data_IF_686294574769
#
_entry.id   IF_686294574769
#
_cell.length_a   1.000
_cell.length_b   1.000
_cell.length_c   1.000
_cell.angle_alpha   90.00
_cell.angle_beta   90.00
_cell.angle_gamma   90.00
#
_symmetry.space_group_name_H-M   'P 1'
#
loop_
_entity.id
_entity.type
_entity.pdbx_description
1 polymer ?
#
# COMPACT_ATOMS: atom_id res chain seq x y z
N UNK A 1 -40.39 -46.99 -37.53
CA UNK A 1 -39.73 -46.33 -36.38
C UNK A 1 -40.65 -45.30 -36.29
N UNK A 2 -41.82 -45.31 -35.35
CA UNK A 2 -42.77 -44.34 -35.28
C UNK A 2 -42.30 -43.41 -34.27
N UNK A 3 -41.76 -41.97 -34.81
CA UNK A 3 -40.89 -40.98 -33.62
C UNK A 3 -42.58 -40.48 -32.99
N UNK A 4 -42.52 -40.51 -31.50
CA UNK A 4 -43.53 -39.68 -30.71
C UNK A 4 -43.43 -38.61 -30.59
N UNK A 5 -44.72 -37.97 -30.79
CA UNK A 5 -44.21 -36.33 -30.62
C UNK A 5 -43.76 -35.57 -29.61
N UNK A 6 -44.03 -36.67 -28.61
CA UNK A 6 -43.49 -35.49 -27.78
C UNK A 6 -41.77 -36.10 -27.76
N UNK A 7 -41.21 -36.33 -28.71
CA UNK A 7 -39.27 -36.40 -28.59
C UNK A 7 -39.61 -34.88 -29.66
N UNK A 8 -40.28 -34.96 -30.91
CA UNK A 8 -39.88 -33.83 -31.61
C UNK A 8 -40.16 -32.62 -30.69
N UNK A 9 -41.25 -32.77 -30.07
CA UNK A 9 -41.17 -31.34 -28.59
C UNK A 9 -39.83 -31.37 -28.19
N UNK A 10 -39.45 -31.98 -27.36
CA UNK A 10 -37.68 -32.00 -26.79
C UNK A 10 -36.50 -31.50 -27.78
N UNK A 11 -37.06 -32.03 -28.96
CA UNK A 11 -35.95 -31.54 -29.77
C UNK A 11 -36.14 -30.36 -30.06
N UNK A 12 -37.08 -29.74 -30.72
CA UNK A 12 -37.41 -28.44 -30.80
C UNK A 12 -36.88 -27.09 -29.55
N UNK A 13 -37.35 -27.50 -28.25
CA UNK A 13 -36.70 -26.66 -27.39
C UNK A 13 -35.77 -26.88 -26.54
N UNK A 14 -34.65 -28.02 -26.83
CA UNK A 14 -33.29 -28.19 -26.76
C UNK A 14 -32.43 -27.11 -28.25
N UNK A 15 -33.03 -27.28 -29.36
CA UNK A 15 -33.06 -26.52 -30.37
C UNK A 15 -32.61 -24.67 -30.42
N UNK A 16 -34.03 -24.74 -29.50
CA UNK A 16 -34.10 -22.91 -29.27
C UNK A 16 -33.59 -22.85 -27.89
N UNK A 17 -33.12 -23.25 -26.74
CA UNK A 17 -32.24 -23.42 -25.88
C UNK A 17 -30.89 -22.82 -26.53
N UNK A 18 -30.55 -23.90 -27.34
CA UNK A 18 -28.93 -23.95 -27.84
C UNK A 18 -28.73 -22.46 -28.79
N UNK A 19 -29.97 -22.36 -29.02
CA UNK A 19 -30.06 -20.56 -30.35
C UNK A 19 -30.03 -19.72 -29.20
N UNK A 20 -30.70 -19.32 -27.69
CA UNK A 20 -30.85 -18.37 -27.28
C UNK A 20 -28.98 -17.98 -26.67
N UNK A 21 -28.88 -19.94 -25.83
CA UNK A 21 -26.97 -20.03 -25.34
C UNK A 21 -26.27 -19.24 -26.71
N UNK A 22 -26.34 -19.74 -27.80
CA UNK A 22 -25.41 -19.18 -29.15
C UNK A 22 -25.33 -17.70 -28.96
N UNK A 23 -26.21 -17.36 -28.72
CA UNK A 23 -26.89 -15.54 -29.08
C UNK A 23 -25.95 -15.15 -27.63
N UNK A 24 -26.37 -15.66 -26.91
CA UNK A 24 -25.83 -15.30 -25.32
C UNK A 24 -24.05 -15.47 -25.31
N UNK A 25 -23.40 -16.58 -25.75
CA UNK A 25 -22.49 -16.81 -26.06
C UNK A 25 -21.38 -15.79 -26.89
N UNK A 26 -22.14 -15.82 -28.05
CA UNK A 26 -21.88 -14.52 -28.98
C UNK A 26 -22.19 -12.97 -28.75
N UNK A 27 -22.65 -12.69 -27.41
CA UNK A 27 -22.85 -10.99 -27.71
C UNK A 27 -21.77 -11.09 -26.40
N UNK A 28 -22.07 -11.76 -25.45
CA UNK A 28 -20.59 -12.17 -24.61
C UNK A 28 -18.95 -12.11 -25.26
N UNK A 29 -18.79 -12.46 -26.18
CA UNK A 29 -17.60 -12.66 -26.98
C UNK A 29 -17.42 -11.34 -27.81
N UNK A 30 -18.83 -10.82 -28.27
CA UNK A 30 -18.55 -9.44 -28.78
C UNK A 30 -18.88 -8.53 -28.01
N UNK A 31 -19.17 -7.93 -27.00
CA UNK A 31 -19.11 -7.23 -25.70
C UNK A 31 -17.72 -7.41 -25.30
N UNK A 32 -17.20 -8.16 -25.47
CA UNK A 32 -15.66 -8.82 -24.79
C UNK A 32 -14.81 -9.69 -25.69
N UNK A 33 -14.89 -8.31 -27.08
CA UNK A 33 -13.90 -8.28 -27.69
C UNK A 33 -12.90 -7.53 -27.30
N UNK A 34 -11.85 -7.95 -27.45
CA UNK A 34 -10.69 -7.59 -26.70
C UNK A 34 -9.72 -6.20 -26.50
N UNK A 35 -10.42 -5.59 -26.36
CA UNK A 35 -10.49 -4.32 -25.76
C UNK A 35 -10.85 -3.20 -24.92
N UNK A 36 -12.37 -3.61 -24.74
CA UNK A 36 -13.59 -2.95 -24.28
C UNK A 36 -13.89 -2.89 -22.63
N UNK A 37 -13.07 -4.53 -22.10
CA UNK A 37 -13.18 -4.68 -20.97
C UNK A 37 -12.09 -4.15 -19.53
N UNK A 38 -11.27 -3.07 -20.29
CA UNK A 38 -10.17 -2.51 -19.61
C UNK A 38 -10.87 -0.91 -19.14
N UNK A 39 -11.75 -0.44 -18.85
CA UNK A 39 -12.30 1.03 -19.12
C UNK A 39 -13.17 0.55 -17.23
N UNK A 40 -13.98 -0.49 -17.41
CA UNK A 40 -15.00 -0.36 -16.51
C UNK A 40 -13.84 -1.06 -15.20
N UNK A 41 -12.97 -1.86 -15.29
CA UNK A 41 -12.45 -2.48 -14.48
C UNK A 41 -11.16 -0.98 -14.10
N UNK A 42 -10.58 -1.09 -15.00
CA UNK A 42 -9.42 0.49 -14.59
C UNK A 42 -10.58 1.89 -13.72
N UNK A 43 -11.63 1.63 -14.39
CA UNK A 43 -12.58 2.58 -13.26
C UNK A 43 -13.07 2.75 -12.15
N UNK A 44 -13.25 0.86 -12.14
CA UNK A 44 -13.48 0.56 -10.25
C UNK A 44 -11.96 0.53 -9.92
N UNK A 45 -11.05 0.35 -10.16
CA UNK A 45 -9.73 0.48 -9.75
C UNK A 45 -9.40 1.64 -9.04
N UNK A 46 -9.89 2.89 -9.95
CA UNK A 46 -9.27 4.17 -9.73
C UNK A 46 -10.31 4.46 -8.96
N UNK A 47 -11.47 4.04 -8.69
CA UNK A 47 -12.52 3.98 -7.31
C UNK A 47 -11.94 4.04 -6.15
N UNK A 48 -11.69 2.64 -6.20
CA UNK A 48 -10.73 1.66 -4.82
C UNK A 48 -9.83 2.50 -4.45
N UNK A 49 -8.89 3.03 -5.13
CA UNK A 49 -7.68 3.82 -5.27
C UNK A 49 -8.07 5.18 -4.54
N UNK A 50 -8.89 5.71 -5.00
CA UNK A 50 -9.44 7.04 -4.44
C UNK A 50 -9.85 6.85 -3.38
N UNK A 51 -10.57 5.93 -2.92
CA UNK A 51 -11.74 5.25 -1.42
C UNK A 51 -10.49 5.34 -0.23
N UNK A 52 -9.05 4.67 -0.96
CA UNK A 52 -8.26 3.84 -0.33
C UNK A 52 -7.36 5.17 0.09
N UNK A 53 -7.10 6.09 -0.56
CA UNK A 53 -6.61 7.56 -0.28
C UNK A 53 -7.50 8.31 0.31
N UNK A 54 -8.70 8.47 0.06
CA UNK A 54 -9.46 9.48 1.26
C UNK A 54 -9.76 8.99 2.54
N UNK A 55 -9.87 7.31 2.34
CA UNK A 55 -9.30 6.68 4.26
C UNK A 55 -8.05 6.63 4.85
N UNK A 56 -7.36 6.54 4.05
CA UNK A 56 -6.11 7.13 4.26
C UNK A 56 -5.84 8.95 5.13
N UNK A 57 -6.41 9.86 4.19
CA UNK A 57 -6.28 11.05 4.74
C UNK A 57 -7.29 11.44 5.68
N UNK A 58 -8.24 10.75 6.06
CA UNK A 58 -9.00 10.80 7.25
C UNK A 58 -8.64 10.22 8.47
N UNK A 59 -7.79 9.01 8.19
CA UNK A 59 -7.41 8.68 9.24
C UNK A 59 -6.03 9.48 10.10
N UNK A 60 -5.20 9.96 9.09
CA UNK A 60 -4.20 10.53 9.24
C UNK A 60 -4.93 12.17 9.94
N UNK A 61 -5.41 13.09 9.42
CA UNK A 61 -6.37 13.56 10.08
C UNK A 61 -6.76 13.25 11.76
N UNK A 62 -7.59 12.04 11.49
CA UNK A 62 -7.64 11.32 13.16
C UNK A 62 -6.56 11.40 14.50
N UNK A 63 -5.84 11.10 14.06
CA UNK A 63 -4.21 10.48 14.39
C UNK A 63 -3.84 12.33 14.90
N UNK A 64 -3.60 13.07 14.20
CA UNK A 64 -3.14 14.75 14.60
C UNK A 64 -3.82 15.18 15.37
N UNK A 65 -5.51 14.88 15.32
CA UNK A 65 -6.55 15.57 16.24
C UNK A 65 -5.96 14.54 17.52
N UNK A 66 -5.91 13.32 17.74
CA UNK A 66 -5.88 12.58 19.27
C UNK A 66 -4.41 12.79 19.42
N UNK A 67 -3.79 12.74 18.69
CA UNK A 67 -1.74 13.59 19.24
C UNK A 67 -2.52 14.88 19.69
N UNK A 68 -2.75 16.24 19.67
CA UNK A 68 -3.22 17.40 19.82
C UNK A 68 -3.78 17.29 21.35
N UNK A 69 -4.57 16.53 21.51
CA UNK A 69 -5.53 15.91 22.81
C UNK A 69 -4.95 15.86 23.60
N UNK A 70 -4.06 14.15 23.25
CA UNK A 70 -3.15 13.96 24.52
C UNK A 70 -1.84 14.70 24.52
N UNK A 71 -1.11 16.14 23.49
CA UNK A 71 -0.67 17.33 24.07
C UNK A 71 -1.16 17.99 25.13
N UNK A 72 -2.70 18.52 24.66
CA UNK A 72 -3.40 19.21 25.60
C UNK A 72 -3.30 18.67 26.95
N UNK A 73 -3.67 17.56 26.91
CA UNK A 73 -3.73 16.85 28.20
C UNK A 73 -2.64 16.58 29.06
N UNK A 74 -1.90 16.54 28.70
CA UNK A 74 0.42 16.55 29.00
C UNK A 74 0.29 17.57 29.59
N UNK A 75 0.22 18.69 28.69
CA UNK A 75 0.40 20.04 29.17
C UNK A 75 -0.73 20.98 30.00
N UNK A 76 -1.92 20.29 30.06
CA UNK A 76 -2.24 20.92 31.39
C UNK A 76 -2.45 20.61 32.87
N UNK A 77 -1.09 19.84 32.94
CA UNK A 77 -0.76 19.45 34.49
C UNK A 77 0.10 19.74 34.76
N UNK A 78 1.38 20.70 33.42
CA UNK A 78 2.51 21.12 33.73
C UNK A 78 2.51 22.69 34.36
N UNK A 79 1.36 23.57 34.32
CA UNK A 79 1.55 24.76 34.39
C UNK A 79 1.70 24.98 36.14
N UNK A 80 2.42 25.23 36.35
CA UNK A 80 2.98 26.03 37.71
C UNK A 80 3.81 24.95 38.44
N UNK A 81 4.58 23.80 37.47
CA UNK A 81 5.50 23.14 38.66
C UNK A 81 7.05 22.34 37.67
N UNK A 82 7.87 22.95 38.00
CA UNK A 82 9.36 22.48 37.12
C UNK A 82 9.72 21.64 36.93
N UNK A 83 9.52 20.77 38.26
CA UNK A 83 9.42 19.17 38.12
C UNK A 83 8.54 18.76 36.84
N UNK A 84 7.59 19.23 37.04
CA UNK A 84 6.74 18.14 36.04
C UNK A 84 7.04 19.21 33.98
N UNK A 85 7.54 20.19 34.47
CA UNK A 85 8.22 20.54 33.30
C UNK A 85 9.04 20.51 32.83
N UNK A 86 10.21 19.82 33.65
CA UNK A 86 11.61 18.84 33.20
C UNK A 86 11.42 17.06 32.62
N UNK A 87 10.35 16.88 33.59
CA UNK A 87 9.88 15.54 33.18
C UNK A 87 9.75 15.47 31.95
N UNK A 88 8.10 16.31 31.51
CA UNK A 88 7.86 16.20 30.12
C UNK A 88 9.14 16.47 28.96
N UNK A 89 10.14 17.53 29.21
CA UNK A 89 10.87 17.65 28.58
C UNK A 89 12.05 16.65 28.33
N UNK A 90 11.91 16.09 29.47
CA UNK A 90 12.78 14.75 29.49
C UNK A 90 11.82 13.57 28.39
N UNK A 91 10.70 13.33 28.98
CA UNK A 91 9.80 12.40 27.95
C UNK A 91 9.66 12.70 26.88
N UNK A 92 9.65 14.23 26.07
CA UNK A 92 9.37 14.11 24.66
C UNK A 92 11.26 13.69 23.97
N UNK A 93 12.16 14.07 24.93
CA UNK A 93 13.30 13.87 24.49
C UNK A 93 13.88 12.42 23.88
N UNK A 94 13.06 11.63 24.84
CA UNK A 94 13.32 10.33 24.92
C UNK A 94 11.99 9.17 23.69
N UNK A 95 10.93 10.16 23.99
CA UNK A 95 9.98 9.99 22.25
C UNK A 95 10.36 10.08 21.49
N UNK A 96 11.49 10.86 20.53
CA UNK A 96 12.36 11.77 19.40
C UNK A 96 13.17 10.31 19.63
N UNK A 97 14.00 10.10 20.63
CA UNK A 97 15.52 9.14 20.41
C UNK A 97 14.73 7.89 19.80
N UNK A 98 13.11 7.60 20.61
CA UNK A 98 12.55 5.88 20.16
C UNK A 98 11.95 6.06 19.32
N UNK A 99 12.25 7.30 18.20
CA UNK A 99 11.29 7.46 16.44
C UNK A 99 9.94 7.71 16.71
N UNK A 100 8.85 7.70 17.76
CA UNK A 100 7.79 8.35 18.47
C UNK A 100 7.51 9.88 17.94
N UNK A 101 8.69 10.25 17.54
CA UNK A 101 8.23 12.10 17.41
C UNK A 101 9.09 11.72 15.57
N UNK A 102 8.13 12.97 14.92
CA UNK A 102 8.58 13.55 13.65
C UNK A 102 9.67 14.33 14.27
N UNK A 103 10.54 14.57 13.59
CA UNK A 103 11.74 15.09 13.19
C UNK A 103 12.23 16.12 11.88
N UNK A 104 12.44 17.55 12.18
CA UNK A 104 12.76 17.88 10.91
C UNK A 104 14.21 18.97 10.64
N UNK A 105 15.03 18.38 9.80
CA UNK A 105 16.39 18.57 9.83
C UNK A 105 17.05 19.00 8.64
N UNK A 106 17.95 19.51 8.19
CA UNK A 106 18.99 18.97 7.09
C UNK A 106 19.18 17.98 6.71
N UNK A 107 19.53 17.29 5.28
CA UNK A 107 19.29 16.21 5.26
C UNK A 107 19.34 15.46 3.16
N UNK A 108 19.82 14.42 2.98
CA UNK A 108 19.20 13.87 1.97
C UNK A 108 18.27 13.06 1.92
N UNK A 109 17.76 13.01 0.61
CA UNK A 109 17.46 12.13 0.02
C UNK A 109 17.82 11.42 -0.56
N UNK A 110 17.70 9.85 -0.69
CA UNK A 110 18.80 8.70 -1.34
C UNK A 110 17.57 7.96 -1.92
N UNK A 111 17.72 7.79 -3.38
CA UNK A 111 16.61 6.87 -4.13
C UNK A 111 17.36 5.89 -5.07
N UNK A 112 17.15 4.78 -4.40
CA UNK A 112 17.38 3.42 -5.30
C UNK A 112 16.71 2.92 -6.35
N UNK A 113 17.23 3.27 -7.20
CA UNK A 113 16.61 2.78 -8.73
C UNK A 113 16.94 1.34 -9.69
N UNK A 114 16.16 0.17 -9.42
CA UNK A 114 16.78 -0.64 -9.96
C UNK A 114 16.93 -0.29 -11.65
N UNK A 115 17.78 -1.10 -12.46
CA UNK A 115 18.16 -1.33 -13.24
C UNK A 115 17.17 -2.15 -14.40
N UNK A 116 17.19 -2.13 -15.71
CA UNK A 116 15.83 -2.71 -16.27
C UNK A 116 15.81 -4.15 -16.27
N UNK A 117 15.49 -4.81 -16.16
CA UNK A 117 15.45 -6.18 -16.53
C UNK A 117 16.01 -7.08 -17.50
N UNK A 118 16.90 -7.54 -17.78
CA UNK A 118 17.35 -7.97 -19.35
C UNK A 118 16.56 -9.01 -19.80
N UNK A 119 15.67 -9.08 -19.85
CA UNK A 119 14.70 -10.80 -20.53
C UNK A 119 15.42 -11.63 -20.79
N UNK A 120 16.75 -11.33 -21.51
CA UNK A 120 17.40 -12.10 -22.58
C UNK A 120 18.41 -13.42 -21.57
N UNK A 121 18.87 -12.90 -20.41
CA UNK A 121 19.43 -13.51 -19.78
C UNK A 121 18.85 -13.87 -18.00
N UNK A 122 17.85 -15.28 -18.25
CA UNK A 122 16.91 -15.17 -16.80
C UNK A 122 17.57 -15.21 -15.60
N UNK A 123 16.68 -14.56 -15.05
CA UNK A 123 17.27 -13.21 -13.07
C UNK A 123 18.13 -12.24 -14.00
N UNK A 124 16.69 -11.29 -13.54
CA UNK A 124 17.13 -9.81 -13.40
C UNK A 124 17.76 -9.74 -12.24
N UNK A 125 18.57 -9.41 -11.96
CA UNK A 125 19.36 -8.97 -10.59
C UNK A 125 18.79 -7.47 -10.24
N UNK A 126 17.83 -7.57 -9.15
CA UNK A 126 17.43 -6.46 -8.43
C UNK A 126 18.09 -6.16 -7.40
N UNK A 127 18.62 -4.59 -7.56
CA UNK A 127 19.21 -4.00 -5.98
C UNK A 127 18.55 -4.06 -4.93
N UNK A 128 17.05 -3.97 -4.72
CA UNK A 128 16.36 -4.07 -3.90
C UNK A 128 16.55 -6.10 -3.52
N UNK A 129 16.77 -6.87 -4.46
CA UNK A 129 16.44 -8.32 -3.91
C UNK A 129 17.89 -8.48 -3.10
N UNK A 130 18.97 -7.91 -2.87
CA UNK A 130 20.09 -8.09 -2.23
C UNK A 130 20.13 -7.16 -0.60
N UNK A 131 19.34 -7.69 -0.16
CA UNK A 131 19.31 -7.17 1.58
C UNK A 131 20.37 -6.11 2.14
N UNK A 132 21.66 -6.94 1.83
CA UNK A 132 22.52 -6.54 2.44
C UNK A 132 23.18 -5.49 1.86
N UNK A 133 22.98 -4.80 0.54
CA UNK A 133 23.41 -3.66 0.34
C UNK A 133 22.14 -2.52 1.26
N UNK A 134 21.32 -2.79 1.37
CA UNK A 134 19.86 -1.99 1.61
C UNK A 134 20.40 -1.77 3.98
N UNK A 135 21.03 -2.85 4.06
CA UNK A 135 22.04 -3.06 5.05
C UNK A 135 22.74 -2.19 5.32
N UNK A 136 23.75 -2.12 4.28
CA UNK A 136 25.02 -1.34 4.45
C UNK A 136 25.20 -0.19 4.33
N UNK A 137 23.47 0.56 2.95
CA UNK A 137 23.32 1.93 3.05
C UNK A 137 23.18 2.28 4.91
N UNK A 138 21.96 2.05 5.30
CA UNK A 138 21.80 2.45 6.91
C UNK A 138 22.79 2.44 7.63
N UNK A 139 23.75 0.87 7.95
CA UNK A 139 25.09 1.12 8.48
C UNK A 139 26.21 2.59 7.89
N UNK A 140 26.12 2.50 6.74
CA UNK A 140 27.20 3.84 6.21
C UNK A 140 25.99 5.31 6.88
N UNK A 141 24.80 5.28 6.83
CA UNK A 141 24.25 6.41 7.21
C UNK A 141 24.51 6.76 8.69
N UNK A 142 24.41 5.65 9.70
CA UNK A 142 24.59 5.76 10.90
C UNK A 142 25.84 6.43 11.14
N UNK A 143 27.03 5.54 10.34
CA UNK A 143 28.41 6.22 11.10
C UNK A 143 28.68 7.71 10.33
N UNK A 144 27.95 8.39 9.61
CA UNK A 144 27.92 9.27 9.39
C UNK A 144 27.42 10.20 10.49
N UNK A 145 26.87 9.97 11.69
CA UNK A 145 26.49 10.43 12.28
C UNK A 145 24.57 10.63 12.09
N UNK A 146 23.92 10.39 10.93
CA UNK A 146 22.69 10.23 10.80
C UNK A 146 21.98 10.11 12.06
N UNK A 147 20.88 11.42 12.64
CA UNK A 147 20.42 11.82 13.46
C UNK A 147 19.23 10.75 13.43
N UNK A 148 18.51 10.88 12.29
CA UNK A 148 17.27 9.98 11.89
C UNK A 148 17.30 9.21 10.19
N UNK A 149 16.76 8.32 10.02
CA UNK A 149 16.50 7.57 8.88
C UNK A 149 14.90 7.20 9.03
N UNK A 150 14.70 7.37 7.49
CA UNK A 150 13.22 7.29 7.28
C UNK A 150 13.57 6.52 6.23
N UNK A 151 12.98 5.27 5.73
CA UNK A 151 12.91 4.34 4.71
C UNK A 151 11.68 3.94 4.25
N UNK A 152 11.39 4.69 2.76
CA UNK A 152 10.17 4.99 2.40
C UNK A 152 8.71 5.14 3.24
N UNK A 153 8.84 6.22 3.75
CA UNK A 153 7.98 6.98 4.99
C UNK A 153 8.29 6.30 6.20
N UNK A 154 8.84 4.97 6.57
CA UNK A 154 9.10 4.59 7.78
C UNK A 154 10.13 4.83 8.71
N UNK A 155 9.70 5.65 10.12
CA UNK A 155 11.45 5.76 10.77
C UNK A 155 12.14 4.26 11.05
N UNK A 156 13.66 3.90 10.92
CA UNK A 156 14.68 3.46 11.26
C UNK A 156 14.93 3.83 12.41
N UNK A 157 14.52 2.74 13.25
CA UNK A 157 15.17 2.49 14.29
C UNK A 157 16.09 1.01 15.18
N UNK A 158 16.62 1.05 15.95
CA UNK A 158 17.21 -0.35 16.46
C UNK A 158 16.40 -1.28 16.24
N UNK A 159 15.06 -0.97 16.71
CA UNK A 159 14.48 -2.18 16.59
C UNK A 159 13.51 -2.01 15.32
N UNK A 160 13.72 -2.05 14.27
CA UNK A 160 13.27 -1.97 12.73
C UNK A 160 14.04 -3.24 11.84
N UNK A 161 13.18 -4.50 11.77
CA UNK A 161 13.73 -5.61 10.95
C UNK A 161 13.57 -5.23 9.88
N UNK A 162 14.86 -5.41 9.30
CA UNK A 162 14.42 -5.63 7.50
C UNK A 162 14.57 -6.78 7.36
N UNK A 163 13.94 -7.31 6.42
CA UNK A 163 13.41 -8.66 5.45
C UNK A 163 12.85 -8.42 4.43
N UNK A 164 13.47 -9.85 3.73
CA UNK A 164 12.86 -10.13 2.37
C UNK A 164 11.18 -10.37 2.54
N UNK A 165 10.64 -9.47 1.85
CA UNK A 165 9.32 -9.67 1.47
C UNK A 165 8.95 -11.25 1.02
#
# INVERSE_FOLDING_TARGET
>A
MKIRGEYVALFLVSLILGLILSIQFRTINKTVGEGALPTQRAQELANDLLKVQSEKESQLKLIEELELKIDQYEKSGIENDIYAENLYKDAMKYRMLAGFSDVEGPGIILEIIDPPVDIQYGEGFTIIDELDLILQVVSILNAADAEAISVNDQRYTSFTEIVRA
#
